data_IF_632490658980
#
_entry.id   IF_632490658980
#
_cell.length_a   1.000
_cell.length_b   1.000
_cell.length_c   1.000
_cell.angle_alpha   90.00
_cell.angle_beta   90.00
_cell.angle_gamma   90.00
#
_symmetry.space_group_name_H-M   'P 1'
#
loop_
_entity.id
_entity.type
_entity.pdbx_description
1 polymer ?
#
# COMPACT_ATOMS: atom_id res chain seq x y z
N UNK A 1 -21.09 -16.67 6.30
CA UNK A 1 -20.84 -16.08 4.53
C UNK A 1 -20.86 -14.43 5.29
N UNK A 2 -20.04 -13.58 5.39
CA UNK A 2 -20.47 -11.90 5.35
C UNK A 2 -20.74 -11.51 4.79
N UNK A 3 -21.96 -10.65 4.55
CA UNK A 3 -22.58 -9.98 3.71
C UNK A 3 -21.01 -9.10 3.11
N UNK A 4 -21.49 -8.68 1.81
CA UNK A 4 -20.35 -8.48 0.62
C UNK A 4 -20.03 -7.32 1.08
N UNK A 5 -20.40 -6.50 1.96
CA UNK A 5 -20.37 -5.17 2.54
C UNK A 5 -19.17 -4.84 3.42
N UNK A 6 -19.90 -5.74 4.51
CA UNK A 6 -18.77 -6.46 5.60
C UNK A 6 -17.32 -6.63 5.63
N UNK A 7 -17.47 -7.51 4.32
CA UNK A 7 -16.55 -8.26 3.38
C UNK A 7 -16.00 -6.97 2.58
N UNK A 8 -16.08 -6.16 1.95
CA UNK A 8 -15.66 -5.24 1.48
C UNK A 8 -14.72 -3.91 2.15
N UNK A 9 -15.64 -3.34 3.54
CA UNK A 9 -15.03 -2.79 4.58
C UNK A 9 -13.44 -3.75 4.96
N UNK A 10 -13.02 -5.22 5.29
CA UNK A 10 -12.74 -5.74 5.95
C UNK A 10 -11.73 -5.50 5.02
N UNK A 11 -11.68 -6.08 3.65
CA UNK A 11 -10.94 -6.09 2.83
C UNK A 11 -9.93 -5.12 2.56
N UNK A 12 -10.91 -3.74 2.49
CA UNK A 12 -10.12 -2.26 1.96
C UNK A 12 -9.33 -1.83 3.31
N UNK A 13 -10.03 -2.22 4.52
CA UNK A 13 -8.76 -2.36 5.79
C UNK A 13 -7.41 -2.76 5.56
N UNK A 14 -7.79 -4.15 5.30
CA UNK A 14 -6.22 -4.70 5.47
C UNK A 14 -5.84 -4.74 4.49
N UNK A 15 -6.23 -4.01 3.22
CA UNK A 15 -5.42 -3.79 2.22
C UNK A 15 -4.59 -2.65 2.41
N UNK A 16 -5.12 -1.33 2.89
CA UNK A 16 -4.60 -0.24 3.27
C UNK A 16 -3.44 -0.81 4.47
N UNK A 17 -3.28 -1.45 5.44
CA UNK A 17 -2.36 -1.73 6.44
C UNK A 17 -1.40 -2.84 5.62
N UNK A 18 -1.68 -3.37 4.48
CA UNK A 18 -1.01 -4.18 3.57
C UNK A 18 -0.26 -2.98 2.88
N UNK A 19 -0.57 -2.13 2.66
CA UNK A 19 0.39 -1.04 1.44
C UNK A 19 1.01 -0.43 2.26
N UNK A 20 0.71 0.09 3.67
CA UNK A 20 1.63 0.67 4.53
C UNK A 20 2.80 0.25 4.97
N UNK A 21 2.36 -1.07 5.34
CA UNK A 21 4.07 -2.00 5.28
C UNK A 21 4.46 -1.68 3.86
N UNK A 22 3.98 -2.23 2.77
CA UNK A 22 5.04 -2.19 1.65
C UNK A 22 5.75 -0.92 1.44
N UNK A 23 5.00 0.12 1.47
CA UNK A 23 5.50 1.75 1.34
C UNK A 23 6.74 1.69 1.99
N UNK A 24 6.30 1.55 3.44
CA UNK A 24 7.46 1.49 4.47
C UNK A 24 8.62 1.02 4.30
N UNK A 25 8.42 -0.66 3.76
CA UNK A 25 9.45 -1.91 3.12
C UNK A 25 10.38 -0.89 1.87
N UNK A 26 9.78 -0.43 0.65
CA UNK A 26 9.81 0.65 -0.29
C UNK A 26 11.05 1.23 0.45
N UNK A 27 10.44 2.39 1.24
CA UNK A 27 11.44 3.24 1.64
C UNK A 27 12.47 3.03 2.25
N UNK A 28 12.84 2.12 2.99
CA UNK A 28 13.93 1.37 4.02
C UNK A 28 15.08 0.89 2.27
N UNK A 29 14.14 0.32 1.14
CA UNK A 29 14.83 0.40 -0.10
C UNK A 29 15.68 1.09 -0.53
N UNK A 30 14.70 2.22 -0.75
CA UNK A 30 15.00 3.64 -1.30
C UNK A 30 16.48 4.45 -0.68
N UNK A 31 16.32 4.36 0.70
CA UNK A 31 17.37 4.88 1.41
C UNK A 31 18.62 4.35 1.65
N UNK A 32 18.54 2.65 1.54
CA UNK A 32 19.79 1.90 2.33
C UNK A 32 20.04 1.12 0.84
N UNK A 33 19.21 1.09 -0.16
CA UNK A 33 19.10 0.24 -1.87
C UNK A 33 20.49 0.75 -2.09
N UNK A 34 21.32 -0.62 -2.69
CA UNK A 34 22.70 -0.58 -3.48
C UNK A 34 22.17 -1.25 -4.52
N UNK A 35 21.22 -1.97 -5.16
CA UNK A 35 21.27 -1.83 -6.10
C UNK A 35 19.96 -1.42 -6.82
N UNK A 36 20.68 -0.57 -7.99
CA UNK A 36 19.64 0.38 -8.94
C UNK A 36 18.68 -0.05 -9.41
N UNK A 37 18.49 -1.16 -9.88
CA UNK A 37 16.81 -1.92 -10.33
C UNK A 37 16.14 -1.96 -9.26
N UNK A 38 16.06 -2.27 -7.92
CA UNK A 38 15.61 -2.52 -6.76
C UNK A 38 15.28 -1.17 -5.92
N UNK A 39 15.94 -0.64 -6.07
CA UNK A 39 16.01 1.49 -5.55
C UNK A 39 14.54 1.59 -6.81
N UNK A 40 14.84 1.70 -7.56
CA UNK A 40 13.86 2.36 -8.38
C UNK A 40 12.60 1.92 -8.81
N UNK A 41 12.57 0.44 -8.80
CA UNK A 41 11.02 -0.11 -8.34
C UNK A 41 10.19 -0.07 -6.68
N UNK A 42 10.80 0.20 -5.70
CA UNK A 42 10.79 0.62 -4.40
C UNK A 42 10.13 2.09 -4.82
N UNK A 43 11.01 2.92 -5.44
CA UNK A 43 10.43 4.30 -5.96
C UNK A 43 9.08 4.50 -6.59
N UNK A 44 8.53 3.22 -7.18
CA UNK A 44 7.07 2.73 -8.58
C UNK A 44 6.52 2.78 -6.98
N UNK A 45 6.80 1.14 -6.54
CA UNK A 45 5.56 0.79 -5.23
C UNK A 45 5.22 2.03 -4.22
N UNK A 46 6.44 2.98 -3.66
CA UNK A 46 6.07 4.42 -2.85
C UNK A 46 4.71 5.03 -3.45
N UNK A 47 5.49 5.52 -5.17
CA UNK A 47 4.38 6.24 -5.47
C UNK A 47 3.31 5.55 -5.56
N UNK A 48 3.16 4.43 -6.19
CA UNK A 48 1.66 3.85 -6.48
C UNK A 48 1.04 3.39 -5.26
N UNK A 49 1.67 3.22 -4.13
CA UNK A 49 0.59 1.86 -3.08
C UNK A 49 0.38 3.58 -2.54
N UNK A 50 1.33 4.26 -2.26
CA UNK A 50 0.30 5.41 -1.27
C UNK A 50 -0.81 5.99 -2.37
N UNK A 51 -0.76 6.14 -3.55
CA UNK A 51 -2.15 6.44 -4.19
C UNK A 51 -3.12 5.39 -4.10
N UNK A 52 -2.81 4.30 -3.99
CA UNK A 52 -4.09 3.46 -3.51
C UNK A 52 -4.46 3.21 -2.71
N UNK A 53 -3.65 3.36 -1.12
CA UNK A 53 -3.78 3.63 0.61
C UNK A 53 -4.94 5.08 0.15
N UNK A 54 -5.14 5.90 -0.68
CA UNK A 54 -5.87 7.22 -0.62
C UNK A 54 -6.87 6.73 -0.94
N UNK A 55 -6.83 6.22 -2.38
CA UNK A 55 -8.09 5.70 -3.00
C UNK A 55 -8.65 4.91 -1.86
N UNK A 56 -8.17 3.69 -1.38
CA UNK A 56 -9.15 2.68 -0.47
C UNK A 56 -9.81 3.68 1.20
N UNK A 57 -8.73 4.70 1.73
CA UNK A 57 -9.22 5.32 2.77
C UNK A 57 -10.23 6.18 2.15
N UNK A 58 -10.63 6.82 0.87
CA UNK A 58 -12.04 7.58 0.46
C UNK A 58 -13.15 6.35 0.38
N UNK A 59 -12.55 5.06 -0.32
CA UNK A 59 -13.61 4.27 -0.71
C UNK A 59 -14.44 3.63 1.19
N UNK A 60 -13.57 3.87 2.05
CA UNK A 60 -13.64 3.17 3.56
C UNK A 60 -14.63 4.92 3.91
N UNK A 61 -14.35 5.74 3.52
CA UNK A 61 -14.91 7.63 4.19
C UNK A 61 -14.18 8.12 5.17
N UNK A 62 -12.52 7.28 5.67
CA UNK A 62 -11.77 7.95 6.52
C UNK A 62 -10.82 8.79 6.15
#
# INVERSE_FOLDING_TARGET
NAPDSEFQTMWLERMVEHHEGAVEMAQGEQDNGQYKPAVNLAAAVVETQTAEIDKMKALLGS
#
